data_IF_502580559013
#
_entry.id   IF_502580559013
#
_cell.length_a   1.000
_cell.length_b   1.000
_cell.length_c   1.000
_cell.angle_alpha   90.00
_cell.angle_beta   90.00
_cell.angle_gamma   90.00
#
_symmetry.space_group_name_H-M   'P 1'
#
loop_
_entity.id
_entity.type
_entity.pdbx_description
1 polymer ?
#
# COMPACT_ATOMS: atom_id res chain seq x y z
N UNK A 1 7.89 1.38 -10.53
CA UNK A 1 7.66 0.38 -9.40
C UNK A 1 6.17 0.27 -10.29
N UNK A 2 5.41 -0.41 -9.00
CA UNK A 2 3.90 -1.22 -9.21
C UNK A 2 3.14 -0.47 -8.39
N UNK A 3 1.95 -0.31 -9.21
CA UNK A 3 0.82 -0.19 -8.70
C UNK A 3 -0.11 -0.76 -8.16
N UNK A 4 -0.76 -0.47 -6.51
CA UNK A 4 -1.51 -1.36 -6.15
C UNK A 4 -3.17 -1.40 -5.87
N UNK A 5 -3.69 -2.10 -5.58
CA UNK A 5 -5.03 -2.01 -5.27
C UNK A 5 -5.09 -3.02 -4.30
N UNK A 6 -6.08 -2.24 -2.93
CA UNK A 6 -6.33 -2.78 -1.58
C UNK A 6 -8.30 -3.91 -2.05
N UNK A 7 -8.68 -4.19 -1.21
CA UNK A 7 -9.91 -4.73 -0.89
C UNK A 7 -10.89 -3.96 -1.39
N UNK A 8 -12.22 -4.42 -2.11
CA UNK A 8 -12.71 -3.07 -2.34
C UNK A 8 -13.78 -3.17 -1.40
N UNK A 9 -13.83 -2.58 0.23
CA UNK A 9 -14.64 -2.73 1.85
C UNK A 9 -15.16 -1.14 1.83
N UNK A 10 -14.79 0.01 1.40
CA UNK A 10 -15.66 1.81 1.38
C UNK A 10 -16.57 1.35 0.87
N UNK A 11 -17.56 1.28 1.67
CA UNK A 11 -18.76 2.17 1.20
C UNK A 11 -19.08 3.25 0.77
N UNK A 12 -19.12 4.22 -0.40
CA UNK A 12 -19.66 4.97 -0.96
C UNK A 12 -20.70 5.39 -1.74
N UNK A 13 -21.47 6.04 -1.87
CA UNK A 13 -22.64 6.61 -2.12
C UNK A 13 -23.30 4.99 -3.39
N UNK A 14 -22.99 3.97 -2.59
CA UNK A 14 -24.20 2.89 -2.75
C UNK A 14 -23.10 1.64 -3.42
N UNK A 15 -21.75 2.50 -3.87
CA UNK A 15 -20.31 1.66 -4.15
C UNK A 15 -19.39 1.44 -3.04
N UNK A 16 -19.06 -0.20 -3.50
CA UNK A 16 -17.65 -0.63 -2.85
C UNK A 16 -16.12 0.39 -3.43
N UNK A 17 -15.33 0.78 -2.54
CA UNK A 17 -14.72 1.19 -2.90
C UNK A 17 -12.89 0.94 -2.48
N UNK A 18 -11.90 0.99 -3.05
CA UNK A 18 -11.04 0.75 -2.57
C UNK A 18 -9.63 1.70 -2.78
N UNK A 19 -9.01 1.34 -2.65
CA UNK A 19 -7.01 2.79 -2.41
C UNK A 19 -6.84 2.01 -3.83
N UNK A 20 -6.11 2.71 -4.81
CA UNK A 20 -4.96 3.00 -5.65
C UNK A 20 -3.91 3.67 -5.75
N UNK A 21 -2.78 2.70 -5.12
CA UNK A 21 -1.53 3.86 -4.43
C UNK A 21 -0.19 3.02 -5.23
N UNK A 22 0.55 3.91 -5.48
CA UNK A 22 2.18 3.49 -5.95
C UNK A 22 3.46 4.24 -4.51
N UNK A 23 4.06 3.95 -4.23
CA UNK A 23 5.66 5.06 -4.41
C UNK A 23 5.66 5.37 -5.33
N UNK A 24 5.47 5.51 -6.76
CA UNK A 24 6.08 6.52 -7.60
C UNK A 24 4.61 6.57 -8.23
N UNK A 25 4.23 7.96 -7.98
CA UNK A 25 2.90 8.83 -8.13
C UNK A 25 2.68 9.03 -9.52
N UNK A 26 4.18 8.79 -10.28
CA UNK A 26 3.90 9.39 -11.55
C UNK A 26 2.90 7.59 -12.93
N UNK A 27 3.36 6.51 -12.26
CA UNK A 27 2.77 5.32 -12.33
C UNK A 27 1.78 5.47 -11.83
N UNK A 28 1.46 5.52 -10.99
CA UNK A 28 -0.27 6.21 -10.14
C UNK A 28 -0.91 6.97 -11.35
N UNK A 29 -0.77 7.92 -11.20
CA UNK A 29 -1.58 8.97 -12.48
C UNK A 29 -1.64 8.53 -14.10
N UNK A 30 -0.54 7.96 -14.37
CA UNK A 30 -0.30 6.75 -15.61
C UNK A 30 -1.56 5.95 -15.89
N UNK A 31 -1.59 4.69 -14.29
CA UNK A 31 -2.69 4.10 -14.22
C UNK A 31 -4.20 4.44 -14.24
N UNK A 32 -4.07 5.94 -13.24
CA UNK A 32 -5.17 6.35 -12.78
C UNK A 32 -6.21 6.86 -14.21
N UNK A 33 -5.11 7.51 -15.68
CA UNK A 33 -5.40 8.00 -16.85
C UNK A 33 -6.24 7.08 -17.78
N UNK A 34 -5.28 5.55 -17.42
CA UNK A 34 -5.29 4.39 -18.35
C UNK A 34 -6.99 3.55 -17.96
N UNK A 35 -7.04 3.71 -16.63
CA UNK A 35 -8.84 3.37 -16.01
C UNK A 35 -10.25 4.38 -16.29
N UNK A 36 -9.62 5.77 -17.11
CA UNK A 36 -10.69 6.84 -16.78
C UNK A 36 -11.02 7.36 -15.66
N UNK A 37 -9.83 7.73 -14.88
CA UNK A 37 -9.98 8.36 -13.38
C UNK A 37 -9.50 9.83 -14.04
N UNK A 38 -9.70 10.85 -13.50
CA UNK A 38 -9.22 12.17 -13.87
C UNK A 38 -8.23 12.29 -12.67
N UNK A 39 -7.18 13.03 -12.82
CA UNK A 39 -6.39 13.84 -11.93
C UNK A 39 -6.55 14.66 -10.68
N UNK A 40 -7.79 15.25 -10.62
CA UNK A 40 -8.37 16.16 -10.07
C UNK A 40 -9.10 14.80 -8.54
N UNK A 41 -8.87 14.02 -8.72
CA UNK A 41 -9.65 12.87 -8.12
C UNK A 41 -8.26 12.64 -7.43
N UNK A 42 -7.35 13.12 -7.53
CA UNK A 42 -5.62 12.32 -6.48
C UNK A 42 -5.89 13.16 -5.19
N UNK A 43 -5.50 11.90 -4.22
CA UNK A 43 -5.69 12.31 -2.85
C UNK A 43 -4.47 12.57 -2.36
N UNK A 44 -3.85 14.03 -1.98
CA UNK A 44 -2.61 14.24 -1.65
C UNK A 44 -2.23 14.51 -0.22
N UNK A 45 -1.54 14.10 0.71
CA UNK A 45 -1.59 14.53 1.87
C UNK A 45 -0.77 15.96 2.22
N UNK A 46 -0.29 16.78 1.55
CA UNK A 46 -0.07 17.84 1.39
C UNK A 46 -1.08 18.52 1.37
N UNK A 47 -2.00 18.48 0.43
CA UNK A 47 -3.50 19.23 0.24
C UNK A 47 -4.32 18.84 0.93
N UNK A 48 -4.70 17.77 1.59
CA UNK A 48 -5.68 17.12 1.57
C UNK A 48 -5.37 16.25 3.15
N UNK A 49 -6.67 15.67 4.04
CA UNK A 49 -6.58 15.25 4.98
C UNK A 49 -6.73 13.71 5.12
N UNK A 50 -5.80 13.27 4.35
CA UNK A 50 -5.13 12.00 4.19
C UNK A 50 -4.02 11.49 4.58
N UNK A 51 -3.90 9.82 4.51
CA UNK A 51 -2.96 9.54 5.62
C UNK A 51 -1.14 9.40 4.72
N UNK A 52 -1.13 8.99 2.89
CA UNK A 52 -0.94 8.92 2.04
C UNK A 52 -1.10 9.14 0.35
N UNK A 53 -0.23 9.30 -0.28
CA UNK A 53 -0.97 9.41 -1.75
C UNK A 53 -1.75 8.12 -2.27
N UNK A 54 -2.92 8.10 -2.70
CA UNK A 54 -3.79 7.55 -3.29
C UNK A 54 -5.25 8.04 -4.61
N UNK A 55 -5.91 7.25 -5.18
CA UNK A 55 -7.12 7.55 -5.66
C UNK A 55 -7.80 6.43 -4.60
N UNK A 56 -9.30 7.07 -4.97
CA UNK A 56 -10.18 6.46 -4.33
C UNK A 56 -11.42 5.26 -6.08
N UNK A 57 -11.09 4.58 -6.06
CA UNK A 57 -11.77 3.39 -7.17
C UNK A 57 -12.79 2.46 -7.02
N UNK A 58 -13.52 2.51 -7.84
CA UNK A 58 -14.84 1.53 -7.63
C UNK A 58 -14.33 0.37 -7.96
N UNK A 59 -14.95 -0.86 -7.72
CA UNK A 59 -15.05 -2.30 -8.32
C UNK A 59 -14.39 -2.65 -9.47
N UNK A 60 -15.06 -1.59 -10.55
CA UNK A 60 -15.42 -1.61 -11.95
C UNK A 60 -14.47 -1.58 -12.44
N UNK A 61 -13.71 0.07 -11.96
CA UNK A 61 -12.12 0.30 -11.94
C UNK A 61 -10.91 0.00 -11.63
N UNK A 62 -11.26 -1.07 -10.20
CA UNK A 62 -10.52 -1.92 -9.57
C UNK A 62 -10.34 -3.54 -11.07
N UNK A 63 -11.38 -3.37 -11.25
CA UNK A 63 -10.78 -4.99 -12.48
C UNK A 63 -10.13 -4.83 -13.24
N UNK A 64 -10.18 -3.39 -13.81
CA UNK A 64 -9.90 -3.02 -14.99
C UNK A 64 -7.97 -2.11 -14.50
N UNK A 65 -8.16 -2.14 -13.39
CA UNK A 65 -6.61 -1.84 -12.95
C UNK A 65 -5.69 -3.24 -12.86
N UNK A 66 -6.32 -4.47 -12.43
CA UNK A 66 -5.97 -5.40 -12.17
C UNK A 66 -5.34 -6.31 -13.39
N UNK A 67 -6.40 -5.91 -14.92
CA UNK A 67 -6.19 -6.66 -15.80
C UNK A 67 -5.17 -5.77 -16.60
N UNK A 68 -4.92 -4.61 -15.97
CA UNK A 68 -3.90 -3.65 -16.65
C UNK A 68 -2.46 -3.87 -15.92
N UNK A 69 -2.29 -4.45 -15.09
CA UNK A 69 -0.94 -5.03 -14.17
C UNK A 69 -0.55 -4.27 -12.68
N UNK A 70 -2.21 -4.24 -12.06
CA UNK A 70 -2.53 -3.74 -10.64
C UNK A 70 -2.32 -4.67 -10.06
N UNK A 71 -1.06 -4.71 -8.96
CA UNK A 71 -1.33 -5.82 -7.74
C UNK A 71 -1.96 -5.62 -6.77
N UNK A 72 -2.24 -6.89 -6.52
CA UNK A 72 -3.51 -6.40 -5.93
C UNK A 72 -2.90 -7.21 -4.38
N UNK A 73 -3.42 -6.23 -3.16
CA UNK A 73 -2.82 -6.49 -1.85
C UNK A 73 -4.28 -6.72 -1.16
N UNK A 74 -3.92 -7.24 0.16
CA UNK A 74 -4.24 -7.45 1.40
C UNK A 74 -4.38 -6.35 2.22
N UNK A 75 -5.13 -6.30 3.50
CA UNK A 75 -4.63 -5.33 5.09
C UNK A 75 -3.48 -5.46 5.06
N UNK A 76 -2.90 -5.89 5.05
CA UNK A 76 -1.30 -6.34 5.95
C UNK A 76 -0.37 -5.54 4.82
N UNK A 77 -0.57 -6.10 3.88
CA UNK A 77 0.48 -5.87 2.39
C UNK A 77 0.48 -4.35 2.15
N UNK A 78 -1.47 -3.57 2.42
CA UNK A 78 -1.36 -2.37 2.09
C UNK A 78 -1.19 -1.16 3.28
N UNK A 79 -1.15 -1.96 4.00
CA UNK A 79 -0.31 -0.88 5.35
C UNK A 79 0.92 -0.81 5.84
N UNK A 80 1.69 -2.09 5.03
CA UNK A 80 2.89 -2.08 5.04
C UNK A 80 4.06 -1.22 3.85
N UNK A 81 2.96 -1.40 2.16
CA UNK A 81 3.11 -0.40 1.51
C UNK A 81 3.08 1.27 1.96
N UNK A 82 1.51 1.28 2.73
CA UNK A 82 1.40 2.73 3.18
C UNK A 82 2.66 3.19 3.85
N UNK A 83 3.29 2.30 4.43
CA UNK A 83 3.90 2.60 5.71
C UNK A 83 5.75 3.48 5.13
N UNK A 84 5.86 2.26 3.81
CA UNK A 84 7.22 2.93 2.94
C UNK A 84 6.83 4.18 2.37
N UNK A 85 5.73 4.18 1.66
CA UNK A 85 5.52 5.76 0.88
C UNK A 85 5.31 6.81 1.88
N UNK A 86 5.16 6.41 3.02
CA UNK A 86 5.22 7.96 4.63
C UNK A 86 6.11 7.79 4.97
N UNK A 87 7.49 7.06 4.77
CA UNK A 87 8.77 6.95 5.31
C UNK A 87 8.24 6.47 6.90
N UNK A 88 7.39 5.98 7.36
CA UNK A 88 6.96 5.67 8.66
C UNK A 88 7.52 4.17 9.22
N UNK A 89 8.80 4.07 9.66
CA UNK A 89 9.82 2.54 10.05
C UNK A 89 8.31 2.26 11.46
N UNK A 90 7.81 2.57 11.99
CA UNK A 90 6.77 2.52 13.16
C UNK A 90 6.15 1.45 13.46
N UNK A 91 5.56 2.24 11.96
CA UNK A 91 4.40 1.08 11.41
C UNK A 91 4.43 0.10 11.14
N UNK A 92 6.02 -0.17 10.23
CA UNK A 92 6.58 -1.42 9.60
C UNK A 92 6.88 -2.35 11.01
N UNK A 93 7.65 -1.46 11.96
CA UNK A 93 8.25 -2.57 13.10
C UNK A 93 6.88 -3.19 13.91
N UNK A 94 5.41 -2.39 13.56
CA UNK A 94 4.45 -3.10 13.84
C UNK A 94 4.01 -4.39 13.00
N UNK A 95 4.01 -4.55 11.54
CA UNK A 95 3.60 -5.45 10.58
C UNK A 95 4.73 -6.18 10.14
N UNK A 96 5.80 -6.10 11.07
CA UNK A 96 7.14 -7.02 11.36
C UNK A 96 6.83 -7.47 12.64
N UNK A 97 6.30 -7.50 14.15
CA UNK A 97 5.62 -7.99 14.99
C UNK A 97 4.78 -8.49 14.46
N UNK A 98 3.68 -8.50 13.97
CA UNK A 98 2.35 -9.11 13.36
C UNK A 98 2.96 -10.17 12.34
N UNK A 99 4.16 -9.88 11.58
CA UNK A 99 4.71 -11.27 10.47
C UNK A 99 4.99 -12.56 11.21
N UNK A 100 5.45 -11.87 12.67
CA UNK A 100 7.00 -12.81 13.03
C UNK A 100 6.19 -14.08 13.44
N UNK A 101 6.30 -15.33 12.72
CA UNK A 101 6.18 -16.73 12.80
C UNK A 101 6.21 -17.66 13.94
N UNK A 102 7.37 -16.79 15.08
CA UNK A 102 7.01 -17.54 16.10
C UNK A 102 6.09 -17.25 17.01
N UNK A 103 5.41 -16.23 16.70
CA UNK A 103 4.17 -15.94 17.49
C UNK A 103 2.59 -16.75 17.13
N UNK A 104 2.04 -17.49 18.60
CA UNK A 104 0.72 -17.94 17.95
C UNK A 104 -0.05 -17.36 16.97
N UNK A 105 -0.18 -16.03 17.04
CA UNK A 105 -0.96 -15.41 15.95
C UNK A 105 -0.33 -14.35 15.27
N UNK A 106 -0.07 -14.92 13.74
CA UNK A 106 0.83 -14.00 12.82
C UNK A 106 0.32 -13.70 11.61
N UNK A 107 -0.94 -12.98 11.62
CA UNK A 107 -1.46 -12.32 10.38
C UNK A 107 -1.22 -11.94 8.95
N UNK A 108 0.50 -11.32 9.53
CA UNK A 108 1.02 -10.68 8.18
C UNK A 108 2.29 -11.62 7.68
N UNK A 109 2.51 -12.96 8.31
CA UNK A 109 3.45 -13.74 8.12
C UNK A 109 3.97 -13.77 6.70
N UNK A 110 2.91 -13.35 5.78
CA UNK A 110 3.08 -13.81 4.37
C UNK A 110 3.70 -12.30 3.35
N UNK A 111 3.72 -10.88 4.35
CA UNK A 111 4.16 -9.87 3.78
C UNK A 111 5.65 -9.68 3.49
N UNK A 112 6.43 -10.66 4.56
CA UNK A 112 8.14 -10.19 3.93
C UNK A 112 8.23 -10.89 2.90
N UNK A 113 7.59 -12.10 2.41
CA UNK A 113 8.10 -12.43 1.38
C UNK A 113 7.37 -12.01 -0.10
N UNK A 114 6.25 -11.50 0.29
CA UNK A 114 5.60 -10.77 -0.96
C UNK A 114 6.19 -8.99 -0.62
N UNK A 115 6.60 -8.33 0.07
CA UNK A 115 7.68 -7.00 -0.27
C UNK A 115 8.83 -7.54 -0.83
N UNK A 116 9.78 -8.21 -0.53
CA UNK A 116 10.89 -8.52 -1.58
C UNK A 116 10.58 -9.24 -2.84
N UNK A 117 9.34 -9.70 -2.97
CA UNK A 117 8.93 -10.02 -4.56
C UNK A 117 8.56 -8.41 -5.19
N UNK A 118 8.29 -7.25 -4.06
CA UNK A 118 8.17 -5.86 -4.82
C UNK A 118 9.03 -5.21 -4.84
N UNK A 119 10.56 -6.00 -5.01
CA UNK A 119 11.82 -4.79 -4.58
C UNK A 119 11.74 -4.22 -3.28
N UNK A 120 11.22 -4.45 -2.23
CA UNK A 120 11.84 -3.56 -1.10
C UNK A 120 12.68 -4.67 0.15
N UNK A 121 13.35 -5.42 -0.38
CA UNK A 121 14.07 -6.35 0.28
C UNK A 121 14.81 -5.72 1.52
N UNK A 122 15.95 -4.95 1.55
CA UNK A 122 16.19 -3.75 2.15
C UNK A 122 15.31 -3.45 3.16
N UNK A 123 14.10 -3.24 3.08
CA UNK A 123 13.23 -2.98 4.17
C UNK A 123 13.09 -3.70 5.25
N UNK A 124 13.42 -4.78 4.99
CA UNK A 124 12.21 -5.93 5.28
C UNK A 124 13.22 -7.10 6.16
N UNK A 125 14.84 -6.49 6.23
CA UNK A 125 16.08 -8.04 6.41
C UNK A 125 15.75 -7.94 8.10
N UNK A 126 15.50 -9.49 8.53
CA UNK A 126 15.78 -9.35 9.89
C UNK A 126 17.07 -8.98 10.53
N UNK A 127 17.96 -9.31 10.18
CA UNK A 127 19.48 -9.19 10.56
C UNK A 127 20.18 -7.77 10.97
N UNK A 128 19.51 -7.04 10.18
CA UNK A 128 19.81 -5.42 9.49
C UNK A 128 18.78 -4.71 10.76
N UNK A 129 18.94 -4.68 11.82
CA UNK A 129 18.78 -3.44 13.06
C UNK A 129 19.08 -2.34 12.81
N UNK A 130 19.58 -1.73 11.30
CA UNK A 130 19.95 -0.06 11.39
C UNK A 130 18.68 0.64 11.23
N UNK A 131 17.55 0.59 11.62
CA UNK A 131 17.00 1.69 12.06
C UNK A 131 17.28 2.82 13.13
N UNK A 132 17.52 4.37 12.34
CA UNK A 132 18.24 4.94 13.40
C UNK A 132 17.50 5.21 14.92
N UNK A 133 18.22 4.82 15.86
CA UNK A 133 17.67 4.94 17.23
C UNK A 133 16.37 6.10 17.52
N UNK A 134 15.25 5.77 17.92
CA UNK A 134 14.09 6.45 18.29
C UNK A 134 15.29 7.94 19.00
N UNK A 135 15.07 8.77 18.05
CA UNK A 135 15.24 9.79 18.70
C UNK A 135 14.39 10.40 19.75
N UNK A 136 15.23 10.81 20.86
CA UNK A 136 14.11 10.95 21.97
C UNK A 136 13.50 12.41 22.19
#
# INVERSE_FOLDING_TARGET
MSVYVDSAIHALRGRLMCHMFSPDLDELHAMAERIGIEQRWFQDPLTMRVSWPHYDIDQTRRAIAIDLGAVVCDRYQTVAMAAIIQGRPDKLRRIRALADPSRAFAPATHVPAWLIEQGFAQIWNWEEADWPPESE
#
